data_IF_035420646955
#
_entry.id   IF_035420646955
#
_cell.length_a   1.000
_cell.length_b   1.000
_cell.length_c   1.000
_cell.angle_alpha   90.00
_cell.angle_beta   90.00
_cell.angle_gamma   90.00
#
_symmetry.space_group_name_H-M   'P 1'
#
loop_
_entity.id
_entity.type
_entity.pdbx_description
1 polymer ?
#
# COMPACT_ATOMS: atom_id res chain seq x y z
N UNK A 1 1.35 24.74 -24.60
CA UNK A 1 0.35 23.91 -25.13
C UNK A 1 -0.95 24.10 -25.45
N UNK A 2 -1.34 24.59 -23.79
CA UNK A 2 -2.89 24.83 -23.30
C UNK A 2 -3.49 26.41 -24.65
N UNK A 3 -2.37 26.93 -24.24
CA UNK A 3 -2.26 28.02 -25.83
C UNK A 3 -2.39 28.14 -27.11
N UNK A 4 -1.83 26.77 -27.39
CA UNK A 4 -1.49 26.27 -28.61
C UNK A 4 -2.96 25.98 -29.14
N UNK A 5 -3.19 25.08 -28.57
CA UNK A 5 -4.70 24.25 -28.56
C UNK A 5 -6.16 25.39 -28.48
N UNK A 6 -6.08 26.22 -27.49
CA UNK A 6 -7.25 27.58 -27.60
C UNK A 6 -6.91 28.46 -28.70
N UNK A 7 -5.51 28.11 -29.68
CA UNK A 7 -5.48 28.65 -30.74
C UNK A 7 -5.64 28.19 -32.01
N UNK A 8 -6.53 27.02 -31.79
CA UNK A 8 -7.22 26.00 -33.19
C UNK A 8 -6.29 25.59 -33.72
N UNK A 9 -4.75 25.13 -33.34
CA UNK A 9 -3.98 24.02 -34.08
C UNK A 9 -4.62 22.78 -33.77
N UNK A 10 -4.30 21.67 -34.53
CA UNK A 10 -4.72 20.27 -34.74
C UNK A 10 -4.00 19.52 -33.58
N UNK A 11 -4.62 18.68 -32.66
CA UNK A 11 -4.24 18.20 -31.63
C UNK A 11 -4.63 16.52 -32.17
N UNK A 12 -3.10 15.95 -32.11
CA UNK A 12 -3.19 14.34 -32.42
C UNK A 12 -2.92 13.76 -30.97
N UNK A 13 -4.49 13.13 -30.54
CA UNK A 13 -4.21 12.32 -29.05
C UNK A 13 -3.78 11.14 -28.74
N UNK A 14 -2.82 10.49 -28.40
CA UNK A 14 -2.75 9.11 -28.17
C UNK A 14 -3.90 8.12 -27.30
N UNK A 15 -4.78 7.38 -27.81
CA UNK A 15 -6.07 7.11 -27.52
C UNK A 15 -5.73 5.22 -26.79
N UNK A 16 -4.60 4.91 -26.50
CA UNK A 16 -3.99 3.89 -25.83
C UNK A 16 -2.92 4.04 -24.25
N UNK A 17 -3.47 3.35 -23.63
CA UNK A 17 -1.98 3.55 -22.55
C UNK A 17 -1.98 2.02 -22.30
N UNK A 18 -0.94 1.52 -21.40
CA UNK A 18 -0.26 0.22 -21.54
C UNK A 18 0.74 0.30 -20.05
N UNK A 19 -0.20 0.94 -19.34
CA UNK A 19 0.77 1.40 -17.88
C UNK A 19 -0.11 0.77 -16.38
N UNK A 20 -1.19 1.28 -16.56
CA UNK A 20 -2.17 0.95 -15.41
C UNK A 20 -3.09 0.27 -15.63
N UNK A 21 -3.73 -0.83 -14.61
CA UNK A 21 -4.47 -2.09 -14.50
C UNK A 21 -6.32 -1.05 -15.13
N UNK A 22 -6.68 -1.49 -15.66
CA UNK A 22 -8.03 -0.74 -16.22
C UNK A 22 -8.87 -0.30 -14.72
N UNK A 23 -9.05 -1.17 -13.75
CA UNK A 23 -9.55 -0.39 -12.85
C UNK A 23 -9.23 1.00 -11.61
N UNK A 24 -7.58 0.75 -12.26
CA UNK A 24 -7.03 2.46 -12.08
C UNK A 24 -7.55 3.08 -12.67
N UNK A 25 -7.30 2.87 -14.19
CA UNK A 25 -7.63 4.24 -15.07
C UNK A 25 -8.95 4.65 -15.16
N UNK A 26 -10.07 3.43 -14.86
CA UNK A 26 -11.54 3.83 -14.41
C UNK A 26 -11.71 5.05 -13.50
N UNK A 27 -10.92 5.35 -12.62
CA UNK A 27 -10.79 6.77 -11.69
C UNK A 27 -10.70 7.98 -11.98
N UNK A 28 -10.01 7.78 -13.37
CA UNK A 28 -9.52 9.15 -14.25
C UNK A 28 -9.98 9.03 -15.20
N UNK A 29 -10.26 8.14 -15.91
CA UNK A 29 -10.96 8.30 -17.33
C UNK A 29 -12.20 9.57 -17.64
N UNK A 30 -13.04 9.90 -16.60
CA UNK A 30 -14.20 10.51 -17.39
C UNK A 30 -13.46 11.78 -17.33
N UNK A 31 -12.52 12.58 -17.02
CA UNK A 31 -11.52 13.25 -17.14
C UNK A 31 -10.61 13.45 -17.37
N UNK A 32 -9.64 12.54 -17.81
CA UNK A 32 -8.58 13.00 -19.03
C UNK A 32 -8.99 12.54 -20.39
N UNK A 33 -10.38 11.36 -20.77
CA UNK A 33 -10.63 11.48 -22.23
C UNK A 33 -11.84 10.54 -22.48
N UNK A 34 -12.70 10.44 -22.90
CA UNK A 34 -13.49 9.53 -23.37
C UNK A 34 -12.97 8.02 -24.11
N UNK A 35 -11.93 8.47 -24.85
CA UNK A 35 -11.21 7.57 -25.78
C UNK A 35 -10.32 6.95 -25.58
N UNK A 36 -9.55 6.90 -24.14
CA UNK A 36 -8.64 5.93 -23.75
C UNK A 36 -8.65 4.47 -23.77
N UNK A 37 -8.37 4.04 -24.44
CA UNK A 37 -8.36 1.63 -24.29
C UNK A 37 -7.37 1.52 -23.36
N UNK A 38 -7.53 0.57 -22.60
CA UNK A 38 -6.54 -0.15 -22.03
C UNK A 38 -5.95 -1.22 -23.30
N UNK A 39 -4.53 -1.40 -23.00
CA UNK A 39 -3.83 -2.42 -23.93
C UNK A 39 -4.01 -4.00 -23.29
N UNK A 40 -3.87 -5.14 -24.25
CA UNK A 40 -4.36 -6.44 -23.28
C UNK A 40 -3.33 -6.90 -22.10
N UNK A 41 -2.32 -5.94 -22.38
CA UNK A 41 -0.95 -6.59 -21.26
C UNK A 41 -1.37 -6.16 -19.88
N UNK A 42 -2.43 -4.72 -20.05
CA UNK A 42 -2.80 -4.00 -18.67
C UNK A 42 -4.03 -5.01 -17.96
N UNK A 43 -4.67 -5.50 -18.68
CA UNK A 43 -5.59 -6.59 -17.95
C UNK A 43 -4.99 -7.56 -17.67
N UNK A 44 -3.88 -8.11 -17.70
CA UNK A 44 -2.92 -9.64 -17.18
C UNK A 44 -2.44 -9.02 -16.17
N UNK A 45 -2.00 -7.53 -16.00
CA UNK A 45 -1.23 -7.57 -14.36
C UNK A 45 -1.31 -8.75 -13.52
N UNK A 46 -0.25 -9.34 -12.82
CA UNK A 46 -0.85 -9.91 -11.58
C UNK A 46 -1.56 -9.11 -10.23
N UNK A 47 -2.24 -9.49 -9.96
CA UNK A 47 -3.15 -9.13 -8.83
C UNK A 47 -1.80 -8.47 -7.38
N UNK A 48 -2.58 -7.94 -6.34
CA UNK A 48 -1.45 -7.16 -5.10
C UNK A 48 -1.45 -8.89 -3.98
N UNK A 49 -0.13 -9.22 -4.04
CA UNK A 49 0.02 -10.13 -2.75
C UNK A 49 -0.76 -9.29 -1.56
N UNK A 50 -1.40 -10.40 -1.09
CA UNK A 50 -1.84 -10.30 0.17
C UNK A 50 -3.17 -9.32 0.58
N UNK A 51 -3.74 -8.86 -0.70
CA UNK A 51 -4.98 -7.36 -0.30
C UNK A 51 -5.97 -8.71 -1.61
N UNK A 52 -7.23 -8.39 -1.32
CA UNK A 52 -8.34 -8.58 -2.37
C UNK A 52 -8.90 -7.77 -3.55
N UNK A 53 -8.40 -6.67 -3.09
CA UNK A 53 -8.55 -5.32 -4.48
C UNK A 53 -7.53 -5.07 -4.66
N UNK A 54 -7.39 -4.96 -5.83
CA UNK A 54 -5.59 -4.01 -6.05
C UNK A 54 -6.53 -2.51 -6.56
N UNK A 55 -7.35 -2.16 -5.91
CA UNK A 55 -7.89 -0.65 -5.81
C UNK A 55 -8.76 -0.50 -4.65
N UNK A 56 -8.54 0.48 -3.86
CA UNK A 56 -9.58 0.29 -2.70
C UNK A 56 -9.32 2.06 -1.92
N UNK A 57 -10.44 2.74 -1.37
CA UNK A 57 -10.82 3.55 -0.45
C UNK A 57 -10.88 3.39 0.52
N UNK A 58 -10.43 3.52 1.86
CA UNK A 58 -10.22 3.47 3.37
C UNK A 58 -10.73 4.58 3.43
N UNK A 59 -12.57 4.83 3.76
CA UNK A 59 -13.36 6.02 4.53
C UNK A 59 -13.05 6.31 5.88
N UNK A 60 -12.06 7.31 6.00
CA UNK A 60 -12.07 7.23 7.75
C UNK A 60 -12.93 8.86 8.26
N UNK A 61 -13.37 9.33 8.91
CA UNK A 61 -14.07 10.46 9.43
C UNK A 61 -12.78 10.77 10.46
N UNK A 62 -12.19 10.23 10.99
CA UNK A 62 -10.43 10.72 11.89
C UNK A 62 -10.18 11.96 11.78
N UNK A 63 -10.57 13.07 12.07
CA UNK A 63 -9.71 14.61 12.40
C UNK A 63 -8.05 14.56 12.47
N UNK A 64 -7.48 15.48 11.12
CA UNK A 64 -6.12 15.57 12.04
C UNK A 64 -5.74 16.45 13.13
N UNK A 65 -4.65 16.21 13.32
CA UNK A 65 -3.74 16.98 14.71
C UNK A 65 -3.86 18.08 13.86
N UNK A 66 -4.25 19.66 14.66
CA UNK A 66 -3.51 21.32 14.13
C UNK A 66 -3.01 21.39 14.74
N UNK A 67 -1.80 22.09 14.68
CA UNK A 67 -0.48 22.82 15.42
C UNK A 67 -0.50 24.02 14.79
N UNK A 68 -1.00 24.99 14.58
CA UNK A 68 -1.00 26.14 13.87
C UNK A 68 -1.24 25.68 12.42
N UNK A 69 -0.39 26.07 11.63
CA UNK A 69 -0.40 25.39 10.16
C UNK A 69 0.12 24.33 9.95
N UNK A 70 0.37 23.33 10.86
CA UNK A 70 0.93 22.18 10.65
C UNK A 70 -0.64 21.29 10.60
N UNK A 71 -0.60 20.38 9.67
CA UNK A 71 -1.54 19.49 9.31
C UNK A 71 -0.94 18.24 9.36
N UNK A 72 -1.52 17.29 10.27
CA UNK A 72 -0.83 15.57 10.46
C UNK A 72 -2.74 15.20 10.95
N UNK A 73 -2.29 13.84 9.62
CA UNK A 73 -3.38 12.91 10.16
C UNK A 73 -2.48 11.55 10.56
N UNK A 74 -2.63 11.80 12.40
CA UNK A 74 -1.52 10.80 12.90
C UNK A 74 -2.22 8.93 12.41
N UNK A 75 -3.76 9.23 12.12
CA UNK A 75 -4.34 7.81 11.90
C UNK A 75 -3.80 7.03 10.49
N UNK A 76 -3.67 8.40 9.54
CA UNK A 76 -3.65 8.16 8.02
C UNK A 76 -2.30 7.32 8.16
N UNK A 77 -1.14 7.93 9.01
CA UNK A 77 0.34 8.04 8.58
C UNK A 77 0.82 6.47 9.32
N UNK A 78 0.10 6.49 10.22
CA UNK A 78 0.29 5.21 10.79
C UNK A 78 -0.07 3.61 10.19
N UNK A 79 -1.66 4.13 9.32
CA UNK A 79 -2.35 3.26 8.71
C UNK A 79 -1.18 3.06 7.23
N UNK A 80 -1.07 3.81 6.78
CA UNK A 80 0.06 3.78 5.59
C UNK A 80 1.70 3.05 5.97
N UNK A 81 2.15 3.27 7.18
CA UNK A 81 3.47 3.03 7.82
C UNK A 81 3.10 1.11 7.84
N UNK A 82 1.79 0.88 8.43
CA UNK A 82 1.46 -0.51 8.88
C UNK A 82 1.25 -1.09 7.71
N UNK A 83 0.57 -0.79 6.66
CA UNK A 83 0.55 -1.02 5.43
C UNK A 83 1.52 -1.56 4.39
N UNK A 84 2.31 -0.36 4.58
CA UNK A 84 3.59 -0.50 3.89
C UNK A 84 4.55 -1.63 3.82
N UNK A 85 4.90 -2.05 5.36
CA UNK A 85 5.38 -3.46 6.15
C UNK A 85 4.94 -4.61 5.94
N UNK A 86 3.67 -4.10 5.98
CA UNK A 86 2.55 -5.72 5.39
C UNK A 86 2.95 -5.95 3.67
N UNK A 87 2.91 -5.22 3.19
CA UNK A 87 3.30 -5.30 1.61
C UNK A 87 4.47 -5.79 1.55
N UNK A 88 5.59 -5.24 2.19
CA UNK A 88 7.58 -5.33 2.32
C UNK A 88 7.26 -7.30 2.80
N UNK A 89 6.55 -7.64 3.97
CA UNK A 89 6.13 -8.74 4.28
C UNK A 89 5.71 -10.19 3.31
N UNK A 90 5.05 -9.08 2.12
CA UNK A 90 4.37 -9.76 1.02
C UNK A 90 5.35 -9.88 -0.13
N UNK A 91 6.75 -9.80 0.24
CA UNK A 91 7.94 -9.33 -0.87
C UNK A 91 7.78 -9.13 -2.02
N UNK A 92 7.35 -7.69 -1.72
CA UNK A 92 7.31 -6.20 -1.92
C UNK A 92 8.57 -5.89 -1.90
N UNK A 93 9.62 -5.10 -2.83
CA UNK A 93 10.64 -4.44 -2.67
C UNK A 93 10.38 -2.93 -2.59
N UNK A 94 11.34 -1.89 -1.55
CA UNK A 94 10.72 -1.01 -0.70
C UNK A 94 10.85 -0.18 -2.29
N UNK A 95 11.21 -0.22 -2.82
CA UNK A 95 11.54 0.32 -4.13
C UNK A 95 9.98 -0.18 -5.39
N UNK A 96 9.15 -0.79 -4.88
CA UNK A 96 7.80 -1.27 -5.42
C UNK A 96 6.95 -0.09 -5.15
N UNK A 97 6.82 0.44 -3.99
CA UNK A 97 5.98 0.84 -2.98
C UNK A 97 6.15 2.51 -3.09
N UNK A 98 5.20 3.32 -3.32
CA UNK A 98 5.36 4.58 -3.25
C UNK A 98 4.55 5.66 -1.89
N UNK A 99 4.35 5.95 -1.25
CA UNK A 99 3.70 6.77 -0.19
C UNK A 99 3.41 8.24 -0.87
N UNK A 100 2.15 8.63 -0.95
CA UNK A 100 2.41 9.97 -1.50
C UNK A 100 1.13 10.23 -0.79
N UNK A 101 1.08 11.85 -0.56
CA UNK A 101 0.63 13.10 0.32
C UNK A 101 0.33 14.15 -0.34
N UNK A 102 -0.62 15.66 0.50
CA UNK A 102 -0.77 16.54 0.13
C UNK A 102 0.69 17.28 0.48
N UNK A 103 0.53 17.12 1.92
CA UNK A 103 1.21 17.92 2.96
C UNK A 103 2.79 17.65 3.32
N UNK A 104 3.66 18.55 3.02
CA UNK A 104 5.23 18.60 3.73
C UNK A 104 5.30 17.89 5.19
N UNK A 105 4.16 18.65 6.09
CA UNK A 105 3.97 17.71 7.15
C UNK A 105 3.88 16.35 7.55
N UNK A 106 2.85 15.86 6.95
CA UNK A 106 2.47 15.10 6.85
C UNK A 106 3.64 13.63 6.27
N UNK A 107 5.08 14.28 5.20
CA UNK A 107 5.87 13.53 4.81
C UNK A 107 7.26 13.48 5.69
N UNK A 108 6.92 14.65 6.58
CA UNK A 108 7.83 14.64 7.33
C UNK A 108 7.71 14.00 8.73
N UNK A 109 6.23 13.00 8.99
CA UNK A 109 6.10 12.45 10.14
C UNK A 109 6.12 10.81 9.44
N UNK A 110 5.67 10.61 8.59
CA UNK A 110 5.81 9.18 7.46
C UNK A 110 7.30 9.00 7.59
N UNK A 111 8.11 10.26 7.18
CA UNK A 111 9.65 9.91 7.16
C UNK A 111 10.08 9.38 8.26
N UNK A 112 9.39 9.88 9.52
CA UNK A 112 10.18 10.03 11.12
C UNK A 112 9.88 8.04 10.94
N UNK A 113 8.76 7.88 10.86
CA UNK A 113 8.31 6.82 11.26
C UNK A 113 8.93 5.35 10.31
N UNK A 114 9.07 5.98 9.41
CA UNK A 114 9.73 5.02 8.28
C UNK A 114 11.03 4.65 9.03
N UNK A 115 12.27 5.56 9.54
CA UNK A 115 13.53 5.07 9.66
C UNK A 115 13.25 4.43 10.61
N UNK A 116 12.18 4.19 12.03
CA UNK A 116 12.60 3.27 12.81
C UNK A 116 12.20 1.71 12.45
N UNK A 117 12.12 1.49 11.09
CA UNK A 117 11.93 0.10 10.73
C UNK A 117 12.77 -0.27 9.13
N UNK A 118 13.87 -1.04 9.04
CA UNK A 118 14.79 -1.35 8.06
C UNK A 118 13.81 -2.01 6.60
N UNK A 119 13.07 -2.53 7.25
CA UNK A 119 11.87 -2.78 5.83
C UNK A 119 11.41 -1.91 5.15
N UNK A 120 11.27 -0.90 5.61
CA UNK A 120 10.48 0.11 4.72
C UNK A 120 11.49 1.48 5.00
N UNK A 121 12.22 1.45 5.56
CA UNK A 121 13.65 2.76 5.03
C UNK A 121 13.57 3.10 3.67
N UNK A 122 13.76 2.93 2.80
CA UNK A 122 13.67 2.78 1.26
C UNK A 122 12.98 3.26 0.49
N UNK A 123 11.44 2.91 1.50
CA UNK A 123 10.11 3.73 0.59
C UNK A 123 10.30 5.09 0.19
N UNK A 124 9.90 5.32 -1.03
CA UNK A 124 9.72 6.77 -1.36
C UNK A 124 9.04 7.14 -0.64
N UNK A 125 8.55 8.43 0.15
CA UNK A 125 7.48 9.37 0.54
C UNK A 125 8.25 10.75 -0.09
N UNK A 126 6.75 11.21 -0.63
CA UNK A 126 6.55 12.78 -1.37
C UNK A 126 5.13 13.42 -1.27
N UNK A 127 5.51 14.66 -1.59
CA UNK A 127 4.03 14.71 -2.19
C UNK A 127 4.28 15.09 -2.88
N UNK A 128 2.43 15.06 -3.69
CA UNK A 128 2.36 14.94 -5.24
C UNK A 128 2.40 16.29 -5.71
N UNK A 129 2.76 17.18 -5.13
CA UNK A 129 3.32 18.31 -6.56
C UNK A 129 5.36 17.99 -6.50
N UNK A 130 5.93 17.40 -5.31
CA UNK A 130 7.35 17.17 -5.31
C UNK A 130 7.89 15.52 -5.79
N UNK A 131 7.12 14.97 -6.28
CA UNK A 131 7.14 13.32 -6.45
C UNK A 131 7.55 13.45 -8.32
N UNK A 132 8.80 13.29 -8.03
CA UNK A 132 9.71 12.83 -9.04
C UNK A 132 9.88 11.57 -9.99
N UNK A 133 9.29 10.69 -9.09
CA UNK A 133 9.25 9.38 -9.71
C UNK A 133 7.65 9.51 -10.95
N UNK A 134 8.03 8.81 -12.05
CA UNK A 134 6.94 8.73 -12.75
C UNK A 134 5.87 7.61 -12.61
N UNK A 135 6.62 6.73 -12.09
CA UNK A 135 5.69 5.62 -11.73
C UNK A 135 6.16 4.35 -10.82
N UNK A 136 5.22 3.80 -10.05
CA UNK A 136 5.20 2.78 -9.35
C UNK A 136 4.06 1.54 -9.18
N UNK A 137 4.91 0.48 -8.74
CA UNK A 137 4.41 -0.59 -8.86
C UNK A 137 3.14 -0.15 -7.72
N UNK A 138 3.33 -0.04 -7.16
CA UNK A 138 2.00 0.33 -5.73
C UNK A 138 1.99 1.38 -4.86
N UNK A 139 1.07 2.24 -5.08
CA UNK A 139 0.67 3.89 -4.60
C UNK A 139 0.16 3.70 -3.15
N UNK A 140 0.60 4.37 -2.00
CA UNK A 140 -0.30 4.70 -1.01
C UNK A 140 -0.56 6.31 -0.83
N UNK A 141 -1.77 6.91 -0.97
CA UNK A 141 -2.12 8.02 -1.05
C UNK A 141 -3.02 8.41 -0.03
N UNK A 142 -2.59 9.22 1.18
CA UNK A 142 -3.12 9.76 2.10
C UNK A 142 -3.14 11.21 1.39
N UNK A 143 -4.72 11.46 2.10
CA UNK A 143 -5.30 13.12 1.71
C UNK A 143 -5.21 14.18 2.94
N UNK A 144 -4.74 13.45 3.98
CA UNK A 144 -4.82 14.37 5.50
C UNK A 144 -5.94 14.86 5.99
N UNK A 145 -6.83 16.00 4.73
CA UNK A 145 -7.90 16.65 5.38
C UNK A 145 -9.32 16.23 5.91
N UNK A 146 -9.58 15.68 7.17
CA UNK A 146 -10.94 15.76 7.21
C UNK A 146 -11.67 16.84 7.50
N UNK A 147 -11.51 18.13 7.18
CA UNK A 147 -11.63 19.67 7.88
C UNK A 147 -12.39 20.15 6.30
N UNK A 148 -12.66 20.61 6.26
CA UNK A 148 -13.78 21.47 4.95
C UNK A 148 -13.32 22.73 4.30
N UNK A 149 -12.31 23.54 5.62
CA UNK A 149 -11.95 24.99 5.61
C UNK A 149 -10.75 24.99 4.63
N UNK A 150 -9.95 23.62 5.13
CA UNK A 150 -8.09 23.61 4.52
C UNK A 150 -7.97 22.67 2.99
N UNK A 151 -8.72 21.93 2.98
CA UNK A 151 -8.63 20.71 1.91
C UNK A 151 -8.45 21.45 0.30
N UNK A 152 -7.69 22.51 0.22
CA UNK A 152 -7.46 23.35 -1.14
C UNK A 152 -6.71 22.76 -2.34
N UNK A 153 -5.68 21.85 -1.60
CA UNK A 153 -4.87 20.84 -2.59
C UNK A 153 -6.28 20.07 -3.73
N UNK A 154 -6.91 19.27 -3.02
CA UNK A 154 -8.07 18.49 -3.65
C UNK A 154 -9.03 19.37 -4.50
N UNK A 155 -9.08 20.70 -5.00
CA UNK A 155 -9.75 21.59 -5.98
C UNK A 155 -8.76 21.51 -7.28
N UNK A 156 -7.65 21.05 -7.50
CA UNK A 156 -7.04 21.06 -8.40
C UNK A 156 -7.09 19.68 -9.28
N UNK A 157 -7.42 19.44 -10.24
CA UNK A 157 -8.22 17.89 -11.20
C UNK A 157 -6.98 17.35 -11.50
N UNK A 158 -5.80 18.68 -12.09
CA UNK A 158 -4.90 18.11 -12.60
C UNK A 158 -3.46 16.90 -11.68
N UNK A 159 -3.79 17.61 -9.96
CA UNK A 159 -3.23 17.48 -9.34
C UNK A 159 -3.87 15.79 -8.75
N UNK A 160 -4.95 15.52 -8.28
CA UNK A 160 -5.54 14.69 -8.27
C UNK A 160 -5.11 13.27 -9.38
N UNK A 161 -5.53 13.67 -11.21
CA UNK A 161 -5.00 12.78 -11.73
C UNK A 161 -3.42 12.03 -12.08
N UNK A 162 -2.97 13.21 -11.32
CA UNK A 162 -1.17 12.92 -11.11
C UNK A 162 -0.64 11.81 -9.74
N UNK A 163 -2.07 11.91 -9.31
CA UNK A 163 -1.68 11.09 -7.92
C UNK A 163 -2.22 9.80 -8.19
N UNK A 164 -3.49 9.95 -8.72
CA UNK A 164 -4.17 8.20 -9.06
C UNK A 164 -3.42 7.86 -10.29
N UNK A 165 -2.88 8.41 -11.00
CA UNK A 165 -2.05 7.73 -12.26
C UNK A 165 -0.81 7.35 -12.33
N UNK A 166 -0.10 7.17 -10.78
CA UNK A 166 1.36 6.74 -10.56
C UNK A 166 1.13 4.88 -10.56
N UNK A 167 0.30 4.66 -9.83
CA UNK A 167 0.27 3.06 -9.57
C UNK A 167 -0.32 2.80 -10.81
N UNK A 168 0.36 1.40 -10.95
CA UNK A 168 0.51 0.72 -11.82
C UNK A 168 -0.27 -0.78 -11.21
N UNK A 169 -0.27 -1.43 -10.20
CA UNK A 169 -0.56 -2.66 -9.62
C UNK A 169 -1.48 -2.30 -8.80
N UNK A 170 -1.08 -1.54 -7.68
CA UNK A 170 -2.07 -1.27 -6.58
C UNK A 170 -2.70 0.27 -6.12
N UNK A 171 -3.52 0.30 -6.27
CA UNK A 171 -3.79 2.04 -5.72
C UNK A 171 -4.57 2.02 -4.40
N UNK A 172 -4.16 2.36 -3.35
CA UNK A 172 -4.49 2.62 -2.22
C UNK A 172 -4.91 3.78 -1.51
N UNK A 173 -5.97 4.23 -1.43
CA UNK A 173 -6.18 5.16 -0.64
C UNK A 173 -6.56 5.59 0.71
N UNK A 174 -6.56 6.84 1.37
CA UNK A 174 -6.95 6.34 3.24
C UNK A 174 -7.27 8.15 3.05
N UNK A 175 -8.82 8.29 3.53
CA UNK A 175 -8.90 9.79 3.83
C UNK A 175 -10.53 9.63 4.30
N UNK A 176 -11.24 11.01 3.90
CA UNK A 176 -12.57 11.27 4.02
C UNK A 176 -13.22 11.51 3.03
N UNK A 177 -13.95 10.20 2.06
CA UNK A 177 -14.53 10.54 0.53
C UNK A 177 -15.46 11.64 0.61
N UNK A 178 -16.37 12.43 1.77
CA UNK A 178 -17.34 13.24 1.73
C UNK A 178 -16.94 14.47 1.62
N UNK A 179 -15.38 14.31 2.81
CA UNK A 179 -14.50 15.58 2.33
C UNK A 179 -14.37 15.89 0.56
N UNK A 180 -13.51 15.41 0.33
CA UNK A 180 -12.85 15.19 -1.00
C UNK A 180 -14.40 15.47 -2.38
N UNK A 181 -15.23 14.67 -2.24
CA UNK A 181 -16.46 15.27 -3.34
C UNK A 181 -17.12 16.58 -2.78
N UNK A 182 -16.34 17.51 -2.03
CA UNK A 182 -16.85 18.57 -1.98
C UNK A 182 -16.28 19.26 -2.52
N UNK A 183 -14.83 19.24 -2.76
CA UNK A 183 -13.83 19.77 -3.25
C UNK A 183 -13.73 20.35 -5.07
N UNK A 184 -14.19 18.90 -5.50
CA UNK A 184 -14.62 19.49 -6.91
C UNK A 184 -15.03 17.54 -7.50
N UNK A 185 -15.62 18.76 -8.44
CA UNK A 185 -16.67 17.16 -9.38
C UNK A 185 -15.47 15.88 -9.65
N UNK A 186 -14.56 15.96 -10.11
CA UNK A 186 -13.62 15.08 -10.12
C UNK A 186 -13.65 13.91 -8.84
N UNK A 187 -13.49 14.14 -7.92
CA UNK A 187 -14.44 13.17 -6.79
C UNK A 187 -15.20 12.31 -6.73
N UNK A 188 -16.03 13.09 -7.51
CA UNK A 188 -17.98 12.37 -7.64
C UNK A 188 -17.69 11.12 -8.40
N UNK A 189 -17.24 11.61 -9.76
CA UNK A 189 -16.59 10.44 -10.72
C UNK A 189 -16.03 9.88 -10.23
N UNK A 190 -14.85 9.74 -9.76
CA UNK A 190 -13.76 8.96 -8.56
C UNK A 190 -14.83 8.21 -7.87
N UNK A 191 -15.94 8.57 -6.76
CA UNK A 191 -16.47 7.99 -5.80
C UNK A 191 -17.78 7.12 -6.02
N UNK A 192 -18.58 7.06 -7.51
CA UNK A 192 -19.00 6.64 -7.85
C UNK A 192 -18.15 5.31 -8.99
N UNK A 193 -16.93 5.70 -9.25
CA UNK A 193 -16.10 4.55 -9.72
C UNK A 193 -16.00 3.02 -8.67
N UNK A 194 -15.24 4.01 -7.33
CA UNK A 194 -14.97 2.85 -6.78
C UNK A 194 -16.36 2.38 -6.07
N UNK A 195 -17.57 2.57 -6.19
CA UNK A 195 -18.66 2.62 -5.39
C UNK A 195 -18.91 0.87 -6.53
N UNK A 196 -18.70 1.27 -7.92
CA UNK A 196 -19.07 0.17 -9.16
C UNK A 196 -18.16 -0.84 -8.71
N UNK A 197 -16.44 -0.91 -8.65
CA UNK A 197 -15.49 -1.40 -8.41
C UNK A 197 -16.04 -2.17 -7.18
N UNK A 198 -16.91 -2.08 -5.69
CA UNK A 198 -16.94 -2.38 -4.83
C UNK A 198 -15.92 -2.30 -3.86
N UNK A 199 -14.90 -0.96 -4.01
CA UNK A 199 -13.73 -0.52 -3.69
C UNK A 199 -13.57 0.58 -2.61
N UNK A 200 -14.71 0.69 -2.01
CA UNK A 200 -15.04 2.18 -1.14
C UNK A 200 -15.42 1.33 0.53
N UNK A 201 -14.89 1.63 1.28
CA UNK A 201 -15.33 1.50 2.65
C UNK A 201 -14.43 1.79 3.86
N UNK A 202 -15.01 0.99 5.42
CA UNK A 202 -13.76 1.72 6.26
C UNK A 202 -12.85 1.05 6.59
N UNK A 203 -13.05 -0.41 5.54
CA UNK A 203 -11.58 -1.32 6.03
C UNK A 203 -11.35 -2.21 4.95
N UNK A 204 -9.72 -2.12 4.58
CA UNK A 204 -9.42 -2.87 3.56
C UNK A 204 -9.20 -4.49 4.44
N UNK A 205 -9.70 -5.34 2.92
CA UNK A 205 -9.57 -6.42 3.19
C UNK A 205 -8.07 -7.33 2.64
N UNK A 206 -7.66 -7.85 3.83
CA UNK A 206 -6.75 -8.70 3.46
C UNK A 206 -6.61 -10.07 2.78
N UNK A 207 -6.29 -10.69 2.44
CA UNK A 207 -6.56 -12.36 2.04
C UNK A 207 -5.12 -12.93 1.79
N UNK A 208 -4.99 -13.85 2.17
CA UNK A 208 -3.97 -15.03 2.38
C UNK A 208 -3.71 -15.01 1.05
N UNK A 209 -2.35 -15.01 0.87
CA UNK A 209 -1.51 -15.91 -0.79
C UNK A 209 -2.06 -16.94 -1.01
N UNK A 210 -1.38 -17.94 0.05
CA UNK A 210 -1.35 -19.40 0.14
C UNK A 210 -2.87 -20.01 0.62
N UNK A 211 -3.61 -18.94 1.42
CA UNK A 211 -5.01 -20.12 1.97
C UNK A 211 -6.08 -18.98 1.15
N UNK A 212 -6.73 -19.09 -0.37
CA UNK A 212 -7.70 -18.46 -0.54
C UNK A 212 -8.74 -18.68 0.21
N UNK A 213 -9.06 -17.62 0.45
CA UNK A 213 -10.64 -17.12 1.36
C UNK A 213 -10.46 -16.91 3.09
N UNK A 214 -9.19 -17.46 2.85
CA UNK A 214 -8.40 -16.83 4.53
C UNK A 214 -8.50 -14.96 4.18
N UNK A 215 -9.66 -14.19 4.78
CA UNK A 215 -9.92 -13.00 4.69
C UNK A 215 -9.55 -12.35 6.42
N UNK A 216 -9.00 -11.32 6.05
CA UNK A 216 -8.90 -10.55 7.47
C UNK A 216 -9.28 -9.01 7.30
N UNK A 217 -9.67 -7.90 8.00
CA UNK A 217 -9.91 -6.41 7.55
C UNK A 217 -8.99 -6.32 8.28
N UNK A 218 -8.80 -4.94 8.10
CA UNK A 218 -7.61 -4.14 8.93
C UNK A 218 -8.14 -2.13 8.48
N UNK A 219 -8.48 -1.92 9.79
CA UNK A 219 -8.78 -0.26 9.75
C UNK A 219 -7.80 0.34 9.97
N UNK A 220 -6.98 0.25 11.38
CA UNK A 220 -6.05 0.85 11.30
C UNK A 220 -4.83 0.10 11.58
N UNK A 221 -3.52 0.52 12.17
CA UNK A 221 -2.22 0.21 12.67
C UNK A 221 -1.98 -0.56 12.90
N UNK A 222 -2.96 -0.69 14.38
CA UNK A 222 -2.60 -2.04 15.24
C UNK A 222 -3.55 -3.39 14.69
N UNK A 223 -4.41 -3.41 13.81
CA UNK A 223 -4.85 -4.39 13.31
C UNK A 223 -3.72 -4.76 12.28
N UNK A 224 -2.91 -4.59 12.04
CA UNK A 224 -1.53 -4.96 10.80
C UNK A 224 -0.91 -6.55 12.12
N UNK A 225 -0.92 -5.92 13.14
CA UNK A 225 0.55 -6.58 14.10
C UNK A 225 0.18 -7.80 14.03
N UNK A 226 -1.07 -8.28 14.02
CA UNK A 226 -1.72 -9.76 14.73
C UNK A 226 -2.00 -10.44 13.80
N UNK A 227 -1.96 -10.09 12.40
CA UNK A 227 -2.55 -10.88 10.78
C UNK A 227 -1.75 -11.78 10.12
N UNK A 228 -1.52 -12.97 10.70
CA UNK A 228 -0.91 -13.82 10.51
C UNK A 228 -2.26 -15.05 9.76
N UNK A 229 -1.75 -15.68 8.83
CA UNK A 229 -2.97 -16.67 8.45
C UNK A 229 -2.75 -17.93 9.49
N UNK A 230 -4.22 -17.92 10.19
CA UNK A 230 -3.86 -19.11 11.51
C UNK A 230 -3.91 -20.65 10.65
N UNK A 231 -3.79 -20.47 9.83
CA UNK A 231 -4.24 -21.99 8.77
C UNK A 231 -2.67 -22.44 8.98
N UNK A 232 -2.32 -23.91 9.37
CA UNK A 232 -1.13 -24.51 9.16
C UNK A 232 -0.71 -24.61 7.49
N UNK A 233 0.79 -24.46 7.38
CA UNK A 233 1.17 -24.00 6.30
C UNK A 233 1.27 -25.31 4.96
N UNK A 234 1.13 -26.89 6.05
CA UNK A 234 1.08 -27.81 5.18
C UNK A 234 1.77 -28.21 3.38
N UNK A 235 2.66 -26.95 3.32
CA UNK A 235 3.52 -27.00 1.92
C UNK A 235 4.34 -28.69 1.85
N UNK A 236 4.27 -29.32 0.58
CA UNK A 236 5.41 -30.10 1.05
C UNK A 236 7.01 -30.11 0.99
N UNK A 237 7.49 -30.40 1.34
CA UNK A 237 9.27 -30.08 1.46
C UNK A 237 10.01 -30.68 0.38
N UNK A 238 11.29 -30.54 0.51
CA UNK A 238 12.19 -31.53 -0.56
C UNK A 238 12.73 -32.69 0.16
N UNK A 239 12.41 -32.80 1.25
CA UNK A 239 12.43 -33.87 2.22
C UNK A 239 11.28 -35.00 2.40
N UNK A 240 9.93 -34.28 1.34
CA UNK A 240 8.68 -35.57 1.23
C UNK A 240 7.57 -35.43 2.50
N UNK A 241 8.80 -34.41 3.64
CA UNK A 241 7.64 -34.32 4.91
C UNK A 241 6.53 -32.49 4.00
N UNK A 242 5.50 -32.67 5.43
CA UNK A 242 4.31 -31.29 4.74
C UNK A 242 5.08 -30.65 6.31
N UNK A 243 5.56 -29.04 6.13
CA UNK A 243 5.25 -28.02 6.53
C UNK A 243 4.47 -27.78 7.97
N UNK A 244 4.30 -28.38 9.36
CA UNK A 244 3.87 -28.11 10.47
C UNK A 244 3.97 -26.84 10.96
N UNK A 245 4.31 -25.83 10.62
CA UNK A 245 4.66 -24.47 10.69
C UNK A 245 3.16 -24.01 10.37
N UNK A 246 2.71 -22.64 11.57
CA UNK A 246 1.58 -22.09 10.82
C UNK A 246 1.54 -21.31 9.60
N UNK A 247 1.17 -21.06 8.77
CA UNK A 247 1.22 -20.38 7.64
C UNK A 247 1.81 -19.11 7.85
N UNK A 248 3.05 -18.43 6.61
CA UNK A 248 4.08 -17.53 6.85
C UNK A 248 4.71 -17.41 5.86
N UNK A 249 5.33 -15.76 5.72
CA UNK A 249 5.33 -15.31 4.38
C UNK A 249 6.65 -15.48 3.82
N UNK A 250 7.77 -16.09 4.96
CA UNK A 250 8.88 -15.97 4.65
C UNK A 250 9.37 -17.46 3.67
N UNK A 251 10.02 -17.48 2.48
CA UNK A 251 10.01 -18.25 2.17
C UNK A 251 9.39 -19.16 1.95
N UNK A 252 8.04 -19.17 1.11
CA UNK A 252 6.80 -19.60 0.58
C UNK A 252 6.73 -20.89 0.09
N UNK A 253 7.90 -20.76 -0.47
CA UNK A 253 8.41 -22.35 -1.38
C UNK A 253 9.33 -23.02 -0.60
N UNK A 254 9.31 -22.94 0.74
CA UNK A 254 10.60 -23.80 1.18
C UNK A 254 11.53 -23.97 0.50
N UNK A 255 12.26 -23.19 0.17
CA UNK A 255 13.21 -23.32 -1.10
C UNK A 255 14.70 -22.61 -0.32
N UNK A 256 14.76 -22.04 0.51
CA UNK A 256 16.33 -21.71 1.49
C UNK A 256 16.07 -21.75 2.41
N UNK A 257 15.30 -21.33 3.33
CA UNK A 257 15.62 -20.79 4.79
C UNK A 257 14.72 -22.10 5.87
N UNK A 258 13.18 -22.72 5.55
CA UNK A 258 13.25 -23.67 6.10
C UNK A 258 13.47 -25.39 6.39
N UNK A 259 13.66 -25.43 7.36
CA UNK A 259 14.09 -27.17 7.58
C UNK A 259 12.80 -27.64 8.37
N UNK A 260 12.89 -28.97 8.02
CA UNK A 260 11.38 -29.98 8.34
C UNK A 260 11.71 -30.29 10.06
N UNK A 261 11.18 -29.94 10.76
CA UNK A 261 10.64 -30.47 12.20
C UNK A 261 10.85 -31.62 12.08
N UNK A 262 10.58 -32.64 10.94
CA UNK A 262 10.03 -33.94 11.37
C UNK A 262 10.90 -34.74 12.05
N UNK A 263 10.25 -35.55 13.36
CA UNK A 263 11.34 -36.34 14.01
C UNK A 263 12.15 -37.52 13.18
N UNK A 264 11.36 -37.91 12.19
CA UNK A 264 12.67 -38.72 11.69
C UNK A 264 12.97 -38.17 9.90
N UNK A 265 13.04 -37.28 9.57
CA UNK A 265 13.68 -36.50 8.64
C UNK A 265 15.08 -36.52 8.40
N UNK A 266 15.57 -37.65 7.43
CA UNK A 266 17.16 -37.28 7.27
C UNK A 266 18.02 -36.35 6.86
N UNK A 267 17.43 -35.11 6.80
CA UNK A 267 18.06 -34.08 5.96
C UNK A 267 17.71 -32.51 6.74
N UNK A 268 17.24 -33.07 7.97
CA UNK A 268 17.57 -31.72 8.90
C UNK A 268 18.91 -32.15 9.73
N UNK A 269 19.88 -32.64 9.75
CA UNK A 269 20.88 -33.07 10.19
C UNK A 269 22.38 -32.71 9.28
N UNK A 270 21.47 -32.05 7.94
CA UNK A 270 23.27 -31.24 7.28
C UNK A 270 23.39 -29.37 7.51
N UNK A 271 24.66 -29.76 8.38
CA UNK A 271 24.97 -27.90 8.46
C UNK A 271 25.13 -27.40 7.24
N UNK A 272 24.56 -26.24 7.22
CA UNK A 272 24.70 -25.22 6.26
C UNK A 272 24.76 -24.14 7.10
N UNK A 273 26.06 -23.25 7.45
CA UNK A 273 26.16 -22.14 8.22
C UNK A 273 25.90 -21.25 7.42
N UNK A 274 24.68 -20.46 7.11
CA UNK A 274 24.98 -18.89 7.05
C UNK A 274 25.36 -17.76 7.87
N UNK A 275 25.78 -16.48 7.66
CA UNK A 275 26.12 -15.69 7.98
C UNK A 275 25.49 -15.23 9.51
N UNK A 276 25.73 -15.17 10.75
CA UNK A 276 24.84 -14.86 12.05
C UNK A 276 24.88 -13.26 11.94
N UNK A 277 25.20 -12.22 11.02
CA UNK A 277 25.42 -11.11 11.05
C UNK A 277 23.70 -10.35 10.69
N UNK A 278 22.82 -11.15 9.67
CA UNK A 278 21.61 -10.37 9.23
C UNK A 278 20.37 -10.78 10.10
N UNK A 279 20.99 -12.69 11.04
CA UNK A 279 19.92 -12.68 12.04
C UNK A 279 20.19 -12.29 13.34
N UNK A 280 21.25 -11.38 13.30
CA UNK A 280 21.35 -10.60 14.89
C UNK A 280 20.78 -9.27 14.99
N UNK A 281 20.59 -8.79 14.02
CA UNK A 281 19.75 -7.22 14.12
C UNK A 281 18.38 -7.25 13.56
N UNK A 282 18.00 -8.33 13.05
CA UNK A 282 16.19 -8.16 13.13
C UNK A 282 15.91 -9.31 14.47
N UNK A 283 16.97 -10.08 14.83
CA UNK A 283 16.43 -10.58 16.39
C UNK A 283 16.40 -9.10 17.55
N UNK A 284 17.54 -8.64 17.53
CA UNK A 284 17.91 -7.23 18.26
C UNK A 284 16.91 -6.36 18.23
N UNK A 285 15.94 -5.99 17.12
CA UNK A 285 15.23 -5.11 16.94
C UNK A 285 13.72 -5.53 17.31
N UNK A 286 13.47 -6.44 17.03
CA UNK A 286 12.12 -7.56 17.58
C UNK A 286 12.27 -7.82 19.69
N UNK A 287 13.05 -8.17 19.90
CA UNK A 287 13.79 -8.00 21.44
C UNK A 287 13.59 -6.48 22.08
N UNK A 288 13.94 -5.51 21.54
CA UNK A 288 14.09 -3.95 21.64
C UNK A 288 12.71 -3.68 22.20
N UNK A 289 12.12 -4.00 20.84
CA UNK A 289 10.47 -2.92 20.98
C UNK A 289 9.56 -3.21 21.94
N UNK A 290 9.89 -4.73 22.11
CA UNK A 290 9.00 -5.78 23.12
C UNK A 290 9.11 -5.04 24.57
N UNK A 291 10.76 -5.17 24.76
CA UNK A 291 10.81 -4.18 26.13
C UNK A 291 10.62 -2.82 26.76
N UNK A 292 10.78 -2.15 25.74
CA UNK A 292 10.40 -0.68 25.63
C UNK A 292 8.94 -0.50 25.73
N UNK A 293 7.77 -1.05 25.06
CA UNK A 293 6.76 -1.30 25.11
C UNK A 293 6.29 -1.42 26.73
N UNK A 294 6.74 -2.94 27.42
CA UNK A 294 6.62 -3.27 28.35
C UNK A 294 7.03 -2.44 29.57
N UNK A 295 7.75 -1.49 29.50
CA UNK A 295 8.16 -0.68 30.32
C UNK A 295 7.49 0.71 30.66
N UNK A 296 6.93 0.67 29.66
CA UNK A 296 6.05 2.38 29.66
C UNK A 296 5.02 2.24 29.42
N UNK A 297 4.83 1.61 30.21
CA UNK A 297 3.01 1.65 30.28
C UNK A 297 2.77 2.12 31.89
N UNK A 298 1.89 3.28 31.87
CA UNK A 298 1.57 3.64 33.67
C UNK A 298 0.75 2.40 34.21
N UNK A 299 0.98 2.19 35.81
CA UNK A 299 0.67 1.65 36.78
C UNK A 299 -0.89 2.32 36.37
#
# INVERSE_FOLDING_TARGET
MERTINNGLPLYQLTKQFRMRPEIMSLVLPFITNHLESSEHTYNLPNVIGISKNVYFIDHNIIEECHGKIHINLHEVKFMIGLARYLCLQNYKPEDIMILTTHKDQVNELNKLKEESLLIKNINVSTVDSCSMTECEIVLLSTVHNTKEDASFWKHENRICVALTRAKIGLYIIGNINNLISQCDLWNNVKSSLQNLNALGNELTLECFVHKGTLSKVSKAEDFMNRKCPRPCLQQLKCNHYCQSICHTRDREHMFMFKCRHINCRSSKSLIRYPLKDIFLLFWEYSKNIIYEIINQPI
#
